data_IF_489370141579
#
_entry.id   IF_489370141579
#
_cell.length_a   1.000
_cell.length_b   1.000
_cell.length_c   1.000
_cell.angle_alpha   90.00
_cell.angle_beta   90.00
_cell.angle_gamma   90.00
#
_symmetry.space_group_name_H-M   'P 1'
#
loop_
_entity.id
_entity.type
_entity.pdbx_description
1 polymer ?
#
# COMPACT_ATOMS: atom_id res chain seq x y z
N UNK A 1 9.55 8.78 -8.73
CA UNK A 1 8.70 9.15 -9.17
C UNK A 1 7.47 9.12 -8.52
N UNK A 2 6.53 10.93 -8.47
CA UNK A 2 5.33 11.40 -7.95
C UNK A 2 4.73 11.76 -9.67
N UNK A 3 3.49 11.47 -9.37
CA UNK A 3 2.23 11.89 -9.95
C UNK A 3 1.09 12.18 -9.31
N UNK A 4 0.60 13.27 -9.48
CA UNK A 4 -0.46 13.90 -8.59
C UNK A 4 -0.43 14.68 -7.75
N UNK A 5 -1.49 15.81 -7.48
CA UNK A 5 -1.62 16.76 -6.49
C UNK A 5 -0.65 16.25 -4.69
N UNK A 6 0.01 17.17 -4.62
CA UNK A 6 0.93 16.67 -3.06
C UNK A 6 1.43 14.91 -3.40
N UNK A 7 1.55 14.23 -4.10
CA UNK A 7 2.59 12.88 -4.48
C UNK A 7 3.87 13.33 -3.95
N UNK A 8 4.46 12.64 -3.41
CA UNK A 8 5.80 12.74 -2.83
C UNK A 8 5.96 13.85 -2.57
N UNK A 9 5.33 14.76 -1.59
CA UNK A 9 5.87 16.54 -1.70
C UNK A 9 6.71 16.49 -0.53
N UNK A 10 6.42 16.12 0.64
CA UNK A 10 8.06 15.93 1.49
C UNK A 10 8.67 14.81 1.34
N UNK A 11 10.38 15.05 0.94
CA UNK A 11 11.11 13.74 1.28
C UNK A 11 11.05 12.20 0.67
N UNK A 12 10.44 12.65 -0.70
CA UNK A 12 10.32 11.29 -1.50
C UNK A 12 11.85 10.58 -1.44
N UNK A 13 11.77 9.06 -1.26
CA UNK A 13 12.56 8.45 -0.95
C UNK A 13 13.37 8.01 -2.28
N UNK A 14 14.73 7.28 -2.59
CA UNK A 14 15.47 7.16 -3.49
C UNK A 14 14.76 6.03 -4.15
N UNK A 15 14.71 5.74 -5.05
CA UNK A 15 14.28 4.60 -6.08
C UNK A 15 12.48 4.80 -5.75
N UNK A 16 11.62 5.59 -5.33
CA UNK A 16 10.58 5.34 -4.92
C UNK A 16 9.98 5.68 -5.99
N UNK A 17 8.63 5.31 -5.86
CA UNK A 17 7.00 5.65 -6.52
C UNK A 17 5.86 6.13 -6.02
N UNK A 18 5.14 7.10 -6.38
CA UNK A 18 4.19 7.95 -5.53
C UNK A 18 3.06 8.41 -6.79
N UNK A 19 2.26 7.43 -6.86
CA UNK A 19 1.26 7.78 -7.95
C UNK A 19 -0.40 8.01 -7.36
N UNK A 20 -0.87 9.56 -7.47
CA UNK A 20 -1.99 9.97 -6.97
C UNK A 20 -2.07 10.83 -6.10
N UNK A 21 -3.52 11.06 -5.74
CA UNK A 21 -3.64 12.39 -4.93
C UNK A 21 -2.40 12.02 -3.65
N UNK A 22 -1.83 12.98 -3.08
CA UNK A 22 -1.40 12.63 -2.27
C UNK A 22 -0.57 11.54 -1.31
N UNK A 23 -0.43 10.31 -2.33
CA UNK A 23 0.15 9.17 -2.63
C UNK A 23 2.17 9.42 -1.84
N UNK A 24 2.51 9.09 -0.87
CA UNK A 24 3.66 9.09 -0.49
C UNK A 24 3.79 10.60 0.20
N UNK A 25 3.01 11.31 0.49
CA UNK A 25 3.18 12.67 0.75
C UNK A 25 4.24 13.22 1.39
N UNK A 26 4.27 12.19 2.50
CA UNK A 26 5.31 12.85 3.40
C UNK A 26 6.05 11.64 3.75
N UNK A 27 7.45 11.95 3.67
CA UNK A 27 8.68 11.01 4.33
C UNK A 27 8.45 9.83 3.58
N UNK A 28 8.33 9.48 2.48
CA UNK A 28 8.28 7.85 1.91
C UNK A 28 9.70 7.50 1.67
N UNK A 29 9.92 6.35 2.36
CA UNK A 29 10.59 5.44 2.52
C UNK A 29 11.31 5.20 0.76
N UNK A 30 12.58 4.89 1.37
CA UNK A 30 13.62 4.61 -0.01
C UNK A 30 12.57 3.26 -0.68
N UNK A 31 12.69 2.86 -1.98
CA UNK A 31 12.39 1.63 -2.99
C UNK A 31 10.64 1.60 -2.05
N UNK A 32 9.92 2.45 -1.79
CA UNK A 32 8.64 2.36 -1.77
C UNK A 32 7.54 2.45 -2.79
N UNK A 33 6.77 2.21 -2.82
CA UNK A 33 5.58 2.09 -3.72
C UNK A 33 4.09 2.22 -3.14
N UNK A 34 3.60 3.85 -3.93
CA UNK A 34 2.28 4.24 -2.92
C UNK A 34 1.56 4.52 -4.39
N UNK A 35 0.52 4.12 -4.47
CA UNK A 35 -0.61 4.09 -6.00
C UNK A 35 -2.09 4.25 -5.46
N UNK A 36 -2.30 4.91 -5.18
CA UNK A 36 -3.72 5.43 -5.15
C UNK A 36 -4.18 6.65 -4.08
N UNK A 37 -5.24 7.34 -3.93
CA UNK A 37 -5.59 8.78 -3.13
C UNK A 37 -4.90 7.59 -2.17
N UNK A 38 -4.10 8.65 -1.14
CA UNK A 38 -3.52 8.94 0.10
C UNK A 38 -2.77 7.60 0.55
N UNK A 39 -2.30 6.79 -0.61
CA UNK A 39 -1.64 5.63 -0.36
C UNK A 39 -0.06 6.14 0.38
N UNK A 40 0.33 5.25 1.34
CA UNK A 40 1.45 5.96 1.86
C UNK A 40 1.54 7.09 2.47
N UNK A 41 0.25 7.83 2.88
CA UNK A 41 0.10 9.24 2.74
C UNK A 41 1.53 10.07 3.96
N UNK A 42 1.46 9.05 5.29
CA UNK A 42 2.45 9.57 6.30
C UNK A 42 3.67 8.17 6.23
N UNK A 43 4.55 8.77 6.04
CA UNK A 43 5.88 7.91 6.97
C UNK A 43 5.70 6.38 6.51
N UNK A 44 5.82 6.36 4.75
CA UNK A 44 5.83 4.81 4.40
C UNK A 44 6.80 4.48 4.52
N UNK A 45 7.24 3.07 5.57
CA UNK A 45 8.55 2.80 5.46
C UNK A 45 9.39 2.06 4.27
N UNK A 46 10.65 2.09 4.28
CA UNK A 46 11.60 2.02 2.97
C UNK A 46 11.20 -0.11 2.33
N UNK A 47 11.48 -0.08 1.28
CA UNK A 47 11.01 -1.56 0.90
C UNK A 47 8.97 -1.60 0.83
N UNK A 48 8.05 -1.33 0.94
CA UNK A 48 7.07 -1.44 1.33
C UNK A 48 6.39 -0.85 -0.08
N UNK A 49 4.96 -1.78 -0.20
CA UNK A 49 4.01 -1.87 -1.67
C UNK A 49 2.93 -0.72 -0.72
N UNK A 50 2.36 -0.10 -0.73
CA UNK A 50 0.96 0.60 -0.71
C UNK A 50 0.29 1.00 -2.06
N UNK A 51 -0.84 -0.26 -2.60
CA UNK A 51 -1.71 0.46 -3.12
C UNK A 51 -3.27 0.23 -2.59
N UNK A 52 -4.20 1.63 -2.64
CA UNK A 52 -5.42 1.86 -1.83
C UNK A 52 -6.22 2.74 -2.98
N UNK A 53 -7.31 1.90 -2.73
CA UNK A 53 -8.65 2.36 -3.42
C UNK A 53 -9.51 2.43 -2.53
N UNK A 54 -9.47 3.05 -1.71
CA UNK A 54 -10.11 3.09 -0.20
C UNK A 54 -10.59 4.36 0.03
N UNK A 55 -10.38 5.60 -0.34
CA UNK A 55 -10.67 6.92 -0.25
C UNK A 55 -10.03 7.56 1.22
N UNK A 56 -9.36 6.41 2.55
CA UNK A 56 -8.75 6.53 3.41
C UNK A 56 -7.12 6.22 3.25
N UNK A 57 -6.26 7.38 4.36
CA UNK A 57 -4.90 7.07 4.14
C UNK A 57 -4.74 5.49 4.77
N UNK A 58 -3.70 4.93 3.94
CA UNK A 58 -3.41 3.65 4.29
C UNK A 58 -1.73 3.52 4.30
N UNK A 59 -1.32 3.70 6.07
CA UNK A 59 -0.07 3.50 6.40
C UNK A 59 0.40 2.31 6.91
N UNK A 60 1.89 2.14 6.24
CA UNK A 60 2.67 1.06 6.56
C UNK A 60 3.21 1.45 7.80
N UNK A 61 2.78 0.00 8.90
CA UNK A 61 3.63 -0.27 10.39
C UNK A 61 5.37 -0.47 10.39
N UNK A 62 5.77 -1.02 9.56
CA UNK A 62 6.80 -1.79 9.04
C UNK A 62 7.87 -1.58 7.95
N UNK A 63 9.00 -2.10 7.98
CA UNK A 63 9.58 -2.24 6.59
C UNK A 63 8.92 -3.53 6.00
N UNK A 64 8.72 -3.98 4.91
CA UNK A 64 8.58 -4.73 4.07
C UNK A 64 7.53 -5.37 3.65
N UNK A 65 6.29 -4.20 4.09
CA UNK A 65 4.81 -4.81 4.10
C UNK A 65 4.26 -4.05 2.74
N UNK A 66 3.46 -5.34 2.41
CA UNK A 66 2.14 -4.84 1.21
C UNK A 66 1.12 -5.26 1.71
N UNK A 67 0.61 -3.85 1.39
CA UNK A 67 -0.95 -3.41 1.63
C UNK A 67 -1.45 -2.42 0.62
N UNK A 68 -2.89 -3.57 0.46
CA UNK A 68 -3.87 -3.71 -0.74
C UNK A 68 -5.46 -3.46 0.36
N UNK A 69 -5.86 -2.31 -0.51
CA UNK A 69 -7.66 -2.26 -0.09
C UNK A 69 -7.79 -1.17 -1.08
N UNK A 70 -9.41 -1.96 -1.87
CA UNK A 70 -10.32 -3.04 -0.98
C UNK A 70 -9.39 -3.81 -1.02
N UNK A 71 -10.37 -5.40 -0.77
CA UNK A 71 -9.97 -6.52 -1.04
C UNK A 71 -11.30 -7.66 -0.79
N UNK A 72 -11.87 -7.91 -2.14
CA UNK A 72 -13.37 -8.43 -2.05
C UNK A 72 -13.00 -9.40 -0.65
N UNK A 73 -14.12 -9.93 0.37
CA UNK A 73 -14.21 -10.81 1.34
C UNK A 73 -15.38 -11.77 0.35
N UNK A 74 -14.89 -12.86 0.42
CA UNK A 74 -15.66 -14.35 -0.16
C UNK A 74 -15.92 -15.42 0.92
N UNK A 75 -17.35 -15.27 1.67
CA UNK A 75 -17.13 -15.97 2.62
C UNK A 75 -17.33 -17.42 2.54
N UNK A 76 -17.19 -18.26 3.37
CA UNK A 76 -17.35 -20.08 3.21
C UNK A 76 -16.24 -20.98 2.20
N UNK A 77 -16.56 -21.61 1.73
CA UNK A 77 -15.44 -22.95 0.86
C UNK A 77 -14.67 -21.74 -0.01
N UNK A 78 -13.42 -22.37 0.09
CA UNK A 78 -12.54 -21.45 -0.86
C UNK A 78 -12.91 -21.95 -2.23
N UNK A 79 -12.84 -21.07 -3.22
CA UNK A 79 -14.06 -21.29 -4.98
C UNK A 79 -12.29 -21.92 -5.51
N UNK A 80 -12.97 -23.11 -6.44
CA UNK A 80 -11.93 -23.71 -7.26
C UNK A 80 -10.84 -22.58 -8.16
N UNK A 81 -9.71 -23.19 -8.02
CA UNK A 81 -8.59 -22.19 -8.90
C UNK A 81 -8.15 -21.32 -7.70
N UNK A 82 -8.31 -21.25 -6.76
CA UNK A 82 -8.08 -20.07 -6.05
C UNK A 82 -6.77 -21.30 -5.19
N UNK A 83 -5.61 -20.45 -4.45
CA UNK A 83 -4.81 -20.73 -3.50
C UNK A 83 -4.96 -19.59 -1.93
N UNK A 84 -4.72 -20.41 -1.27
CA UNK A 84 -4.68 -19.93 -0.02
C UNK A 84 -3.44 -18.65 0.11
N UNK A 85 -3.77 -17.14 0.18
CA UNK A 85 -2.93 -16.15 0.85
C UNK A 85 -3.93 -15.51 2.08
N UNK A 86 -3.30 -14.77 2.96
CA UNK A 86 -3.68 -14.19 4.59
C UNK A 86 -3.86 -13.07 4.06
N UNK A 87 -4.83 -12.32 4.58
CA UNK A 87 -5.07 -11.13 4.08
C UNK A 87 -5.77 -10.63 5.68
N UNK A 88 -5.29 -9.59 5.73
CA UNK A 88 -5.83 -8.50 7.06
C UNK A 88 -6.51 -7.20 6.68
N UNK A 89 -8.05 -7.78 6.84
CA UNK A 89 -8.93 -6.64 6.07
C UNK A 89 -8.84 -5.34 7.07
N UNK A 90 -8.76 -5.77 7.70
CA UNK A 90 -8.21 -3.80 9.05
C UNK A 90 -6.98 -3.39 8.46
N UNK A 91 -5.75 -3.91 8.42
CA UNK A 91 -4.40 -3.45 7.97
C UNK A 91 -4.27 -3.81 5.61
N UNK A 92 -4.72 -4.09 5.60
CA UNK A 92 -4.56 -3.88 4.20
C UNK A 92 -3.01 -5.29 4.32
N UNK A 93 -2.93 -5.93 5.11
CA UNK A 93 -1.27 -6.57 4.76
C UNK A 93 -1.92 -7.74 4.10
N UNK A 94 -1.59 -8.30 3.09
CA UNK A 94 -1.10 -9.85 2.21
C UNK A 94 -0.05 -10.43 3.43
N UNK A 95 -0.02 -11.77 3.50
CA UNK A 95 0.69 -12.56 3.47
C UNK A 95 0.45 -14.07 3.11
N UNK A 96 1.45 -15.01 2.92
CA UNK A 96 1.29 -16.26 2.29
C UNK A 96 1.63 -17.15 3.23
N UNK A 97 1.26 -18.60 3.49
CA UNK A 97 1.76 -19.87 4.02
C UNK A 97 2.15 -20.90 3.41
N UNK A 98 3.56 -20.47 3.97
CA UNK A 98 5.02 -21.52 3.04
C UNK A 98 5.09 -22.48 4.26
#
# INVERSE_FOLDING_TARGET
>A
VAIGASAGKTTQGESSVAIGKQAGRDNQGSSAVAIGNLAGLDNQHSNSIVIAASGSALNTAQTGQFLVKPVRNVAGTLPTGFSQVAYNPTTGEFIYYG
#
